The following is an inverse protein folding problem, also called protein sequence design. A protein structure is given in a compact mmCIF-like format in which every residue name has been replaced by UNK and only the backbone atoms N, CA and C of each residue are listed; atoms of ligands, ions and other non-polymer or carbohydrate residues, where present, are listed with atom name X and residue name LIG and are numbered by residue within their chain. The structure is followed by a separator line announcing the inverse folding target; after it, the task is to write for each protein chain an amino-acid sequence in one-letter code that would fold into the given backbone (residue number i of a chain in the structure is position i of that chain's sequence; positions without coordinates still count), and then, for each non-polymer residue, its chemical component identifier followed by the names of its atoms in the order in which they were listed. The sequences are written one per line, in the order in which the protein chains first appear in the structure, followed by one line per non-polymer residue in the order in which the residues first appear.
data_IF_141898878509
#
_entry.id   IF_141898878509
#
_cell.length_a   1.000
_cell.length_b   1.000
_cell.length_c   1.000
_cell.angle_alpha   90.00
_cell.angle_beta   90.00
_cell.angle_gamma   90.00
#
_symmetry.space_group_name_H-M   'P 1'
#
loop_
_entity.id
_entity.type
_entity.pdbx_description
1 polymer ?
#
# COMPACT_ATOMS: atom_id res chain seq x y z
N UNK A 1 28.00 15.97 14.03
CA UNK A 1 27.61 16.68 12.77
C UNK A 1 26.42 15.15 11.86
N UNK A 2 25.57 15.66 12.19
CA UNK A 2 24.81 14.38 10.96
C UNK A 2 25.06 14.55 9.56
N UNK A 3 25.67 13.33 9.33
CA UNK A 3 25.44 13.34 7.50
C UNK A 3 23.78 13.34 7.39
N UNK A 4 23.86 14.35 6.53
CA UNK A 4 22.11 14.13 5.73
C UNK A 4 22.57 13.57 5.07
N UNK A 5 22.05 11.81 4.56
CA UNK A 5 21.88 11.48 3.80
C UNK A 5 21.08 11.21 3.09
N UNK A 6 20.75 11.70 1.27
CA UNK A 6 20.09 11.84 0.35
C UNK A 6 19.52 10.87 -0.14
N UNK A 7 18.54 10.95 -0.53
CA UNK A 7 17.92 9.44 -0.80
C UNK A 7 17.29 9.30 -2.47
N UNK A 8 18.16 8.08 -2.61
CA UNK A 8 18.19 7.91 -3.62
C UNK A 8 16.65 7.04 -5.25
N UNK A 9 15.86 7.92 -4.15
CA UNK A 9 14.62 7.20 -5.33
C UNK A 9 14.33 8.84 -5.36
N UNK A 10 13.93 9.98 -4.72
CA UNK A 10 13.34 11.35 -4.63
C UNK A 10 14.43 12.14 -5.46
N UNK A 11 15.87 12.04 -4.78
CA UNK A 11 16.98 12.96 -4.49
C UNK A 11 16.91 14.13 -3.41
N UNK A 12 15.94 13.60 -2.52
CA UNK A 12 15.61 14.59 -1.34
C UNK A 12 16.64 14.34 -0.33
N UNK A 13 17.09 15.63 1.09
CA UNK A 13 17.70 15.58 2.35
C UNK A 13 16.82 14.46 3.23
N UNK A 14 17.51 13.78 3.79
CA UNK A 14 17.02 13.11 5.13
C UNK A 14 16.19 13.95 6.04
N UNK A 15 15.31 15.26 5.91
CA UNK A 15 15.29 15.79 7.27
C UNK A 15 13.28 16.09 6.63
N UNK A 16 12.79 15.35 7.52
CA UNK A 16 13.25 14.59 8.78
C UNK A 16 12.97 13.53 8.81
N UNK A 17 12.99 12.94 7.75
CA UNK A 17 12.72 11.41 7.81
C UNK A 17 13.54 10.64 7.37
N UNK A 18 13.49 9.27 8.38
CA UNK A 18 14.39 8.88 8.42
C UNK A 18 15.32 8.04 6.74
N UNK A 19 16.14 7.90 6.98
CA UNK A 19 16.89 7.10 5.65
C UNK A 19 17.86 5.98 6.06
N UNK A 20 16.54 4.67 5.48
CA UNK A 20 17.16 3.47 5.26
C UNK A 20 17.94 2.91 4.44
N UNK A 21 18.50 2.32 4.42
CA UNK A 21 19.53 1.26 2.74
C UNK A 21 18.50 0.00 2.29
N UNK A 22 18.03 0.41 1.70
CA UNK A 22 17.66 -1.12 0.57
C UNK A 22 18.17 -2.23 0.86
N UNK A 23 17.89 -3.00 0.96
CA UNK A 23 18.67 -4.56 1.14
C UNK A 23 19.30 -5.28 -0.16
N UNK A 24 18.64 -4.56 -1.59
CA UNK A 24 18.89 -5.05 -2.78
C UNK A 24 19.85 -4.64 -3.44
N UNK A 25 19.72 -3.39 -3.50
CA UNK A 25 20.33 -2.13 -4.17
C UNK A 25 21.58 -1.25 -3.46
N UNK A 26 21.25 -1.36 -2.43
CA UNK A 26 22.30 -0.58 -1.32
C UNK A 26 21.69 0.93 -1.46
N UNK A 27 21.09 1.18 -1.81
CA UNK A 27 20.58 2.79 -2.37
C UNK A 27 19.57 3.11 -1.07
N UNK A 28 20.56 4.19 -0.72
CA UNK A 28 19.44 5.17 0.59
C UNK A 28 17.95 5.39 0.08
N UNK A 29 17.07 5.14 1.19
CA UNK A 29 15.59 5.82 0.80
C UNK A 29 15.12 6.35 2.15
N UNK A 30 13.80 7.43 1.92
CA UNK A 30 12.82 7.56 2.87
C UNK A 30 12.16 6.28 3.28
N UNK A 31 12.05 6.00 4.15
CA UNK A 31 10.66 5.48 5.14
C UNK A 31 10.03 5.95 6.38
N UNK A 32 9.09 6.14 6.55
CA UNK A 32 8.66 6.49 7.93
C UNK A 32 7.97 5.29 8.46
N UNK A 33 8.54 5.07 9.75
CA UNK A 33 8.38 4.04 10.69
C UNK A 33 6.76 4.15 11.09
N UNK A 34 6.33 5.54 11.15
CA UNK A 34 5.53 6.07 12.19
C UNK A 34 4.45 6.53 11.01
N UNK A 35 3.50 6.55 10.99
CA UNK A 35 2.08 6.72 9.76
C UNK A 35 1.35 7.90 10.41
N UNK A 36 1.47 8.14 11.58
CA UNK A 36 0.92 9.71 12.44
C UNK A 36 2.13 10.67 12.06
N UNK A 37 3.34 10.78 11.66
CA UNK A 37 3.96 11.62 11.55
C UNK A 37 4.18 12.22 9.60
N UNK A 38 4.55 13.25 9.40
CA UNK A 38 4.01 13.52 8.35
C UNK A 38 5.78 13.56 7.25
N UNK A 39 5.52 12.59 6.18
CA UNK A 39 6.65 12.22 5.70
C UNK A 39 6.55 12.06 4.50
N UNK A 40 8.15 11.34 3.75
CA UNK A 40 7.95 10.62 2.66
C UNK A 40 7.90 9.24 2.23
N UNK A 41 7.87 8.38 1.65
CA UNK A 41 7.82 6.81 1.96
C UNK A 41 8.25 6.77 0.01
N UNK A 42 9.53 6.44 -0.01
CA UNK A 42 10.34 5.60 -1.12
C UNK A 42 10.04 4.28 -1.09
N UNK A 43 9.89 3.56 -0.66
CA UNK A 43 9.83 2.05 -0.49
C UNK A 43 9.12 1.40 0.66
N UNK A 44 9.34 0.29 1.13
CA UNK A 44 8.55 -0.34 2.24
C UNK A 44 9.25 -1.29 2.51
N UNK A 45 8.66 -1.39 4.10
CA UNK A 45 8.90 -2.54 5.02
C UNK A 45 8.55 -3.75 4.75
N UNK A 46 9.18 -5.20 3.96
CA UNK A 46 8.02 -6.44 3.36
C UNK A 46 8.56 -7.24 4.53
N UNK A 47 7.40 -8.75 4.60
CA UNK A 47 7.89 -9.50 5.12
C UNK A 47 8.76 -10.18 3.85
N UNK A 48 9.85 -10.83 3.79
CA UNK A 48 10.84 -11.41 3.22
C UNK A 48 10.83 -12.67 3.09
N UNK A 49 11.77 -13.65 1.77
CA UNK A 49 11.16 -15.18 2.13
C UNK A 49 12.28 -15.71 3.88
N UNK A 50 13.37 -15.00 3.98
CA UNK A 50 14.04 -15.38 5.25
C UNK A 50 13.18 -14.90 6.86
N UNK A 51 11.69 -14.83 6.30
CA UNK A 51 10.76 -14.54 7.48
C UNK A 51 11.22 -13.92 8.16
N UNK A 52 12.17 -12.33 8.07
CA UNK A 52 12.53 -11.25 8.50
C UNK A 52 11.78 -9.44 8.22
N UNK A 53 11.51 -8.70 8.29
CA UNK A 53 11.46 -7.68 8.02
C UNK A 53 12.43 -6.92 6.79
N UNK A 54 12.36 -7.35 5.84
CA UNK A 54 13.13 -6.74 4.92
C UNK A 54 13.17 -5.08 4.15
N UNK A 55 13.78 -4.13 3.90
CA UNK A 55 13.56 -2.75 3.99
C UNK A 55 14.02 -2.55 2.64
N UNK A 56 12.91 -2.29 1.35
CA UNK A 56 13.50 -2.80 0.13
C UNK A 56 12.64 -1.52 -0.58
N UNK A 57 13.28 -1.06 -1.58
CA UNK A 57 13.02 0.67 -2.15
C UNK A 57 12.05 0.89 -3.12
N UNK A 58 11.44 1.63 -3.24
CA UNK A 58 9.81 1.32 -4.75
C UNK A 58 10.56 0.72 -6.15
N UNK A 59 11.42 0.99 -6.50
CA UNK A 59 12.65 0.60 -7.92
C UNK A 59 12.50 -1.32 -7.59
N UNK A 60 13.41 -1.95 -6.74
CA UNK A 60 13.26 -3.50 -6.11
C UNK A 60 12.09 -3.93 -6.31
N UNK A 61 10.90 -3.07 -5.24
CA UNK A 61 9.71 -3.83 -5.50
C UNK A 61 9.13 -3.63 -6.80
N UNK A 62 8.92 -2.82 -7.34
CA UNK A 62 8.75 -2.74 -8.92
C UNK A 62 9.02 -3.51 -9.74
N UNK A 63 10.52 -4.14 -9.32
CA UNK A 63 11.36 -5.17 -10.40
C UNK A 63 10.58 -6.33 -9.59
N UNK A 64 10.76 -6.64 -8.68
CA UNK A 64 10.14 -8.27 -7.56
C UNK A 64 8.32 -8.41 -8.82
N UNK A 65 7.70 -7.33 -8.64
CA UNK A 65 6.27 -7.68 -8.94
C UNK A 65 6.60 -8.03 -10.47
N UNK A 66 7.32 -7.26 -11.53
CA UNK A 66 7.54 -7.61 -12.33
C UNK A 66 7.96 -9.38 -12.68
N UNK A 67 9.13 -9.79 -11.90
CA UNK A 67 9.33 -11.08 -11.91
C UNK A 67 8.70 -12.20 -11.78
N UNK A 68 8.04 -11.61 -10.39
CA UNK A 68 6.72 -12.24 -9.53
C UNK A 68 5.68 -12.57 -10.13
N UNK A 69 5.18 -12.19 -11.31
CA UNK A 69 3.91 -12.53 -12.21
C UNK A 69 3.31 -13.77 -12.88
N UNK A 70 3.67 -15.20 -12.19
CA UNK A 70 3.38 -16.11 -13.17
C UNK A 70 1.80 -16.35 -13.20
N UNK A 71 0.90 -15.43 -12.86
CA UNK A 71 -0.26 -14.94 -13.32
C UNK A 71 -0.11 -14.30 -14.45
N UNK A 72 0.50 -12.90 -14.64
CA UNK A 72 0.33 -12.37 -16.19
C UNK A 72 0.60 -13.29 -17.22
N UNK A 73 0.93 -14.45 -16.86
CA UNK A 73 1.12 -15.56 -18.60
C UNK A 73 0.11 -16.33 -18.64
N UNK A 74 -0.50 -16.60 -17.31
CA UNK A 74 -2.11 -17.13 -17.39
C UNK A 74 -2.97 -16.68 -18.00
N UNK A 75 -3.24 -15.10 -17.38
CA UNK A 75 -4.15 -14.41 -18.02
C UNK A 75 -3.93 -13.84 -19.40
N UNK A 76 -2.61 -13.75 -19.97
CA UNK A 76 -2.14 -13.16 -20.89
C UNK A 76 -2.13 -14.72 -21.87
N UNK A 77 -2.29 -15.71 -21.92
CA UNK A 77 -2.81 -17.20 -22.14
C UNK A 77 -4.12 -17.44 -22.61
N UNK A 78 -5.06 -16.74 -21.60
CA UNK A 78 -6.37 -16.82 -21.43
C UNK A 78 -6.97 -15.60 -21.96
N UNK A 79 -6.37 -14.83 -22.22
CA UNK A 79 -6.84 -13.22 -23.47
C UNK A 79 -6.36 -13.62 -25.03
N UNK A 80 -4.82 -14.22 -24.80
CA UNK A 80 -5.13 -14.68 -26.25
C UNK A 80 -5.70 -16.38 -26.59
N UNK A 81 -6.29 -16.84 -25.96
CA UNK A 81 -6.83 -17.73 -26.39
C UNK A 81 -8.35 -17.37 -26.49
N UNK A 82 -9.10 -15.76 -25.95
CA UNK A 82 -10.18 -15.33 -25.98
C UNK A 82 -10.20 -13.94 -27.34
N UNK A 83 -9.07 -13.38 -27.87
CA UNK A 83 -8.83 -13.14 -29.07
C UNK A 83 -9.91 -13.53 -30.19
N UNK A 84 -11.32 -13.48 -29.81
CA UNK A 84 -12.26 -13.15 -30.41
C UNK A 84 -13.72 -13.47 -29.91
N UNK A 85 -13.96 -12.80 -28.73
CA UNK A 85 -14.97 -12.93 -28.10
C UNK A 85 -14.98 -11.30 -26.99
N UNK A 86 -14.49 -10.74 -26.06
CA UNK A 86 -14.83 -9.67 -25.65
C UNK A 86 -13.68 -8.32 -25.54
N UNK A 87 -13.67 -7.34 -27.05
CA UNK A 87 -13.35 -6.22 -27.23
C UNK A 87 -14.37 -5.80 -26.51
N UNK A 88 -14.43 -4.73 -25.33
CA UNK A 88 -14.95 -3.90 -24.42
C UNK A 88 -15.44 -2.91 -25.45
N UNK A 89 -16.47 -2.67 -26.06
CA UNK A 89 -16.87 -1.62 -26.61
C UNK A 89 -16.35 -0.27 -26.36
N UNK A 90 -14.78 0.65 -26.69
CA UNK A 90 -14.42 2.45 -26.12
C UNK A 90 -15.91 2.62 -26.25
N UNK A 91 -16.02 3.31 -25.07
CA UNK A 91 -16.88 4.37 -24.59
C UNK A 91 -16.89 5.63 -25.64
N UNK A 92 -17.19 6.03 -26.68
CA UNK A 92 -16.48 7.42 -26.97
C UNK A 92 -16.42 8.06 -25.64
N UNK A 93 -15.13 8.91 -25.59
CA UNK A 93 -14.78 9.77 -24.74
C UNK A 93 -15.21 10.94 -25.07
N UNK A 94 -16.68 11.17 -24.15
CA UNK A 94 -17.08 12.85 -24.40
C UNK A 94 -15.96 13.86 -24.10
N UNK A 95 -16.27 14.79 -25.33
CA UNK A 95 -15.10 15.62 -25.00
C UNK A 95 -14.96 16.39 -23.44
N UNK A 96 -14.43 16.98 -22.78
CA UNK A 96 -14.06 17.01 -21.69
C UNK A 96 -15.56 18.53 -21.51
N UNK A 97 -15.86 18.83 -20.61
CA UNK A 97 -16.79 19.75 -20.69
C UNK A 97 -15.87 20.34 -19.67
N UNK A 98 -15.38 21.99 -19.54
CA UNK A 98 -15.08 22.62 -18.63
C UNK A 98 -16.01 23.59 -17.56
N UNK A 99 -15.97 23.39 -16.28
CA UNK A 99 -16.87 23.91 -15.18
C UNK A 99 -17.59 23.55 -15.59
N UNK A 100 -18.60 22.70 -14.44
CA UNK A 100 -19.46 22.64 -13.75
C UNK A 100 -19.38 21.84 -12.05
N UNK A 101 -19.86 23.17 -11.19
CA UNK A 101 -19.59 22.80 -10.03
C UNK A 101 -19.99 21.04 -9.01
N UNK A 102 -19.20 20.33 -8.87
CA UNK A 102 -19.65 18.96 -8.45
C UNK A 102 -20.25 19.16 -7.50
N UNK A 103 -21.24 18.57 -7.14
CA UNK A 103 -22.24 18.92 -6.23
C UNK A 103 -21.65 17.29 -5.68
N UNK A 104 -21.15 17.32 -4.44
CA UNK A 104 -20.50 15.51 -4.00
C UNK A 104 -22.29 14.80 -3.97
N UNK A 105 -21.77 13.52 -4.59
CA UNK A 105 -23.49 12.86 -4.15
C UNK A 105 -23.50 12.57 -2.48
N UNK A 106 -25.27 12.30 -2.41
CA UNK A 106 -25.52 12.11 -1.12
C UNK A 106 -24.87 11.22 -0.45
N UNK A 107 -24.28 10.67 0.56
CA UNK A 107 -23.66 9.76 1.78
C UNK A 107 -24.61 8.92 1.93
N UNK A 108 -24.55 7.71 1.42
CA UNK A 108 -25.59 6.93 2.24
C UNK A 108 -25.79 6.99 3.51
N UNK A 109 -26.76 7.08 4.14
CA UNK A 109 -26.81 7.15 5.65
C UNK A 109 -26.51 6.12 6.69
N UNK A 110 -25.61 6.55 7.64
CA UNK A 110 -24.76 5.48 8.17
C UNK A 110 -26.26 4.82 9.24
N UNK A 111 -26.22 3.40 9.15
CA UNK A 111 -27.19 3.08 10.32
C UNK A 111 -26.61 3.42 11.57
N UNK A 112 -27.67 3.64 12.93
CA UNK A 112 -27.28 3.98 13.52
C UNK A 112 -26.28 2.76 14.40
N UNK A 113 -25.69 2.84 15.69
CA UNK A 113 -24.78 1.74 15.99
C UNK A 113 -25.70 0.70 16.89
N UNK A 114 -26.09 -0.58 16.72
CA UNK A 114 -27.07 -1.38 17.92
C UNK A 114 -26.33 -0.81 19.15
N UNK A 115 -28.22 -1.04 20.17
CA UNK A 115 -27.62 -0.53 21.52
C UNK A 115 -26.47 -1.71 21.92
N UNK A 116 -25.77 -1.30 23.03
CA UNK A 116 -25.10 -1.99 23.67
C UNK A 116 -25.69 -3.89 24.26
N UNK A 117 -24.90 -4.72 24.01
CA UNK A 117 -25.42 -5.97 24.17
C UNK A 117 -24.38 -6.25 25.82
N UNK A 118 -25.39 -5.23 26.65
CA UNK A 118 -25.18 -5.30 28.40
C UNK A 118 -25.07 -6.99 28.28
N UNK A 119 -24.49 -7.26 29.23
CA UNK A 119 -24.41 -8.65 29.82
C UNK A 119 -23.72 -10.24 29.31
N UNK A 120 -22.23 -9.73 28.74
CA UNK A 120 -21.58 -10.82 28.70
C UNK A 120 -20.72 -10.90 30.52
N UNK A 121 -21.27 -11.90 30.81
CA UNK A 121 -20.50 -12.34 32.26
C UNK A 121 -19.27 -12.56 32.15
N UNK A 122 -18.62 -11.83 32.47
CA UNK A 122 -17.36 -11.44 32.79
C UNK A 122 -16.35 -12.75 33.63
N UNK A 123 -15.74 -13.99 33.35
CA UNK A 123 -15.08 -14.71 34.07
C UNK A 123 -13.95 -14.37 35.01
N UNK A 124 -14.66 -14.59 36.13
CA UNK A 124 -13.96 -14.05 37.58
C UNK A 124 -12.72 -15.36 37.27
N UNK A 125 -11.23 -15.19 36.73
CA UNK A 125 -10.35 -16.14 37.36
C UNK A 125 -9.87 -16.15 38.68
N UNK A 126 -10.28 -17.48 39.19
CA UNK A 126 -10.00 -17.57 41.05
C UNK A 126 -8.54 -17.79 40.86
N UNK A 127 -7.38 -17.07 41.60
CA UNK A 127 -6.07 -17.43 41.86
C UNK A 127 -5.84 -18.82 42.70
N UNK A 128 -5.07 -19.84 42.04
CA UNK A 128 -4.76 -20.46 43.00
C UNK A 128 -3.62 -20.62 43.95
N UNK A 129 -3.83 -20.34 45.13
CA UNK A 129 -2.46 -20.00 45.64
C UNK A 129 -2.00 -21.16 45.95
N UNK A 130 -1.06 -21.87 46.07
CA UNK A 130 -0.37 -23.08 46.50
C UNK A 130 0.46 -23.05 47.75
#
# INVERSE_FOLDING_TARGET
MSDAKVCGICGDASDPTPVVVCIECLTPFHLRLRKDEPGKDCGDAILGDSMGIEMICSNCIGERRLGADPGNTMLSMFAAMTEGRLVPPEAPRAPRQPDAPQTPPPRPSRPAPAPAAEDRPRRRFRRIDS
#
